data_IF_791918375348
#
_entry.id   IF_791918375348
#
_cell.length_a   1.000
_cell.length_b   1.000
_cell.length_c   1.000
_cell.angle_alpha   90.00
_cell.angle_beta   90.00
_cell.angle_gamma   90.00
#
_symmetry.space_group_name_H-M   'P 1'
#
loop_
_entity.id
_entity.type
_entity.pdbx_description
1 polymer ?
#
# COMPACT_ATOMS: atom_id res chain seq x y z
N UNK A 1 -1.88 -6.48 -3.15
CA UNK A 1 -1.61 -5.46 -4.89
C UNK A 1 -0.16 -6.07 -5.11
N UNK A 2 0.28 -6.32 -6.27
CA UNK A 2 1.28 -6.72 -6.95
C UNK A 2 2.03 -5.23 -6.91
N UNK A 3 2.83 -4.84 -6.95
CA UNK A 3 3.93 -3.52 -6.73
C UNK A 3 5.05 -4.33 -8.19
N UNK A 4 4.93 -3.00 -8.49
CA UNK A 4 5.68 -3.30 -10.07
C UNK A 4 6.92 -1.86 -10.22
N UNK A 5 7.35 -1.63 -9.61
CA UNK A 5 8.09 -0.58 -9.37
C UNK A 5 8.87 -0.21 -10.60
N UNK A 6 8.92 1.29 -10.97
CA UNK A 6 9.29 1.23 -12.48
C UNK A 6 10.33 2.67 -11.83
N UNK A 7 9.99 3.88 -11.87
CA UNK A 7 11.06 4.88 -11.27
C UNK A 7 10.96 5.73 -10.24
N UNK A 8 12.01 6.54 -9.49
CA UNK A 8 11.87 7.21 -8.59
C UNK A 8 11.51 6.56 -7.25
N UNK A 9 10.78 7.00 -6.20
CA UNK A 9 10.78 6.25 -5.27
C UNK A 9 9.93 4.70 -5.15
N UNK A 10 9.76 4.35 -6.10
CA UNK A 10 8.54 3.31 -6.03
C UNK A 10 9.50 1.76 -5.96
N UNK A 11 10.42 1.90 -5.87
CA UNK A 11 11.41 0.72 -5.22
C UNK A 11 11.39 0.75 -3.44
N UNK A 12 11.47 1.71 -3.23
CA UNK A 12 11.51 1.77 -1.52
C UNK A 12 9.77 1.31 -1.24
N UNK A 13 8.73 2.10 -1.87
CA UNK A 13 7.60 2.19 -1.73
C UNK A 13 7.06 0.64 -1.72
N UNK A 14 7.54 0.46 -2.72
CA UNK A 14 7.26 -1.51 -3.06
C UNK A 14 7.74 -2.27 -2.00
N UNK A 15 9.31 -2.13 -1.31
CA UNK A 15 9.46 -2.45 -0.60
C UNK A 15 9.20 -2.64 0.93
N UNK A 16 8.98 -1.36 1.47
CA UNK A 16 7.82 -1.00 2.41
C UNK A 16 6.16 -1.42 2.49
N UNK A 17 5.77 -1.42 1.28
CA UNK A 17 4.57 -2.49 1.19
C UNK A 17 4.12 -3.59 1.30
N UNK A 18 5.72 -4.23 1.06
CA UNK A 18 5.90 -6.06 0.82
C UNK A 18 6.03 -6.41 2.45
N UNK A 19 7.55 -5.75 3.04
CA UNK A 19 7.72 -6.05 4.24
C UNK A 19 7.33 -5.42 5.42
N UNK A 20 7.18 -4.11 5.69
CA UNK A 20 6.84 -4.01 6.52
C UNK A 20 5.35 -3.50 7.16
N UNK A 21 4.61 -3.38 5.67
CA UNK A 21 2.80 -3.23 6.27
C UNK A 21 2.24 -4.61 5.48
N UNK A 22 3.12 -5.30 4.62
CA UNK A 22 2.71 -6.52 4.20
C UNK A 22 1.07 -6.98 3.34
N UNK A 23 1.05 -5.60 2.67
CA UNK A 23 -0.39 -5.48 1.84
C UNK A 23 0.16 -5.91 0.12
N UNK A 24 1.69 -5.98 0.12
CA UNK A 24 2.04 -5.86 -1.38
C UNK A 24 3.06 -7.29 -1.38
N UNK A 25 3.15 -7.66 -2.68
CA UNK A 25 3.91 -8.50 -3.42
C UNK A 25 4.86 -7.91 -4.59
N UNK A 26 6.23 -7.56 -4.52
CA UNK A 26 7.28 -7.23 -5.05
C UNK A 26 7.46 -8.20 -6.29
N UNK A 27 7.44 -7.83 -7.70
CA UNK A 27 7.51 -8.59 -8.59
C UNK A 27 9.70 -8.29 -8.99
N UNK A 28 10.12 -9.25 -8.77
CA UNK A 28 11.54 -9.42 -8.51
C UNK A 28 12.06 -9.09 -9.84
N UNK A 29 11.89 -8.07 -10.15
CA UNK A 29 13.17 -7.37 -11.51
C UNK A 29 14.38 -7.81 -11.46
N UNK A 30 14.72 -8.80 -11.66
CA UNK A 30 15.79 -9.41 -11.91
C UNK A 30 16.96 -8.98 -13.29
N UNK A 31 15.79 -8.91 -14.24
CA UNK A 31 15.96 -8.25 -15.67
C UNK A 31 15.23 -7.66 -16.51
N UNK A 32 14.97 -6.98 -17.31
CA UNK A 32 14.25 -6.15 -18.03
C UNK A 32 12.91 -6.32 -18.35
N UNK A 33 12.86 -7.36 -18.16
CA UNK A 33 11.91 -8.13 -18.61
C UNK A 33 11.48 -9.65 -17.86
N UNK A 34 10.12 -9.35 -17.38
CA UNK A 34 9.51 -10.05 -16.58
C UNK A 34 8.66 -11.15 -17.06
N UNK A 35 8.71 -12.49 -16.88
CA UNK A 35 8.70 -13.37 -18.26
C UNK A 35 6.89 -13.75 -17.42
N UNK A 36 6.73 -14.50 -18.20
CA UNK A 36 5.30 -14.79 -17.84
C UNK A 36 4.94 -15.73 -17.41
N UNK A 37 5.92 -16.64 -16.61
CA UNK A 37 5.87 -18.05 -15.84
C UNK A 37 5.78 -17.15 -14.35
N UNK A 38 6.47 -15.80 -14.39
CA UNK A 38 6.79 -14.99 -12.96
C UNK A 38 5.73 -14.61 -12.92
N UNK A 39 4.93 -13.71 -13.94
CA UNK A 39 3.72 -13.17 -13.88
C UNK A 39 2.54 -14.06 -13.08
N UNK A 40 2.38 -15.46 -14.26
CA UNK A 40 1.51 -16.16 -13.61
C UNK A 40 1.86 -16.16 -12.11
N UNK A 41 2.81 -16.87 -11.38
CA UNK A 41 3.09 -17.00 -9.91
C UNK A 41 2.42 -16.05 -8.90
N UNK A 42 2.84 -14.91 -9.66
CA UNK A 42 2.45 -13.93 -8.59
C UNK A 42 1.09 -13.39 -8.43
N UNK A 43 0.24 -13.70 -9.59
CA UNK A 43 -1.18 -13.07 -9.82
C UNK A 43 -1.77 -14.46 -8.58
N UNK A 44 -1.37 -15.47 -9.05
CA UNK A 44 -1.61 -16.78 -8.43
C UNK A 44 -1.68 -16.25 -6.78
N UNK A 45 -0.69 -15.95 -6.80
CA UNK A 45 0.26 -16.08 -5.05
C UNK A 45 -1.32 -15.10 -4.46
N UNK A 46 -1.22 -13.69 -5.56
CA UNK A 46 -2.47 -12.20 -4.90
C UNK A 46 -3.62 -13.41 -4.75
N UNK A 47 -4.39 -13.81 -5.50
CA UNK A 47 -5.73 -14.29 -6.33
C UNK A 47 -6.20 -15.23 -5.41
N UNK A 48 -5.12 -16.28 -5.10
CA UNK A 48 -5.83 -17.59 -5.23
C UNK A 48 -4.88 -17.94 -3.16
N UNK A 49 -3.83 -17.52 -3.24
CA UNK A 49 -2.83 -18.20 -2.39
C UNK A 49 -3.36 -17.68 -0.76
N UNK A 50 -3.02 -18.46 -0.37
CA UNK A 50 -3.33 -17.64 1.55
C UNK A 50 -2.89 -16.43 1.95
N UNK A 51 -1.26 -16.29 1.17
CA UNK A 51 -1.26 -14.86 1.91
C UNK A 51 -1.61 -14.19 0.48
N UNK A 52 -2.08 -13.96 -0.29
CA UNK A 52 -3.02 -13.23 -0.70
C UNK A 52 -4.72 -12.17 -0.11
N UNK A 53 -4.91 -13.94 0.34
CA UNK A 53 -6.27 -13.71 1.67
C UNK A 53 -5.77 -12.44 2.63
N UNK A 54 -4.35 -12.88 3.35
CA UNK A 54 -3.61 -12.35 4.36
C UNK A 54 -3.58 -10.60 3.98
N UNK A 55 -3.18 -10.56 2.78
CA UNK A 55 -2.84 -9.09 2.12
C UNK A 55 -4.42 -8.02 2.57
N UNK A 56 -5.16 -8.89 1.48
CA UNK A 56 -6.74 -8.35 1.60
C UNK A 56 -6.91 -7.81 2.95
N UNK A 57 -7.11 -8.44 4.20
CA UNK A 57 -7.38 -8.38 5.07
C UNK A 57 -6.75 -7.39 5.75
N UNK A 58 -5.26 -7.40 5.82
CA UNK A 58 -4.52 -6.27 6.42
C UNK A 58 -4.62 -4.94 5.37
N UNK A 59 -5.47 -4.72 4.32
CA UNK A 59 -5.44 -4.00 3.41
C UNK A 59 -7.13 -3.20 3.84
N UNK A 60 -7.95 -4.41 4.20
CA UNK A 60 -8.95 -4.04 4.73
C UNK A 60 -9.43 -2.78 5.72
N UNK A 61 -8.28 -3.23 7.20
CA UNK A 61 -8.18 -2.96 8.08
C UNK A 61 -7.27 -1.54 7.76
N UNK A 62 -6.60 -1.55 7.36
CA UNK A 62 -5.71 -0.07 6.50
C UNK A 62 -7.32 0.64 6.20
N UNK A 63 -7.84 0.30 5.24
CA UNK A 63 -8.74 1.21 4.66
C UNK A 63 -9.76 1.87 5.75
N UNK A 64 -10.06 1.20 6.94
CA UNK A 64 -11.25 1.16 7.71
C UNK A 64 -10.46 2.30 8.96
N UNK A 65 -8.95 2.44 9.27
CA UNK A 65 -7.96 2.95 10.02
C UNK A 65 -7.85 4.62 8.99
N UNK A 66 -7.73 4.35 7.72
CA UNK A 66 -7.86 5.47 7.05
C UNK A 66 -9.14 6.26 6.81
N UNK A 67 -10.37 5.91 6.86
CA UNK A 67 -11.57 6.45 6.95
C UNK A 67 -11.57 7.27 7.85
N UNK A 68 -11.81 6.26 9.14
CA UNK A 68 -11.35 7.25 10.74
C UNK A 68 -10.92 8.20 10.59
N UNK A 69 -9.61 8.26 10.21
CA UNK A 69 -8.80 9.32 10.32
C UNK A 69 -9.07 10.45 9.73
N UNK A 70 -9.41 10.35 8.74
CA UNK A 70 -10.25 11.33 7.63
C UNK A 70 -11.66 12.01 8.23
N UNK A 71 -11.90 11.21 9.36
CA UNK A 71 -13.76 11.96 9.59
C UNK A 71 -13.57 13.43 10.11
N UNK A 72 -14.79 13.83 9.94
CA UNK A 72 -14.78 15.46 10.31
C UNK A 72 -15.20 15.86 11.29
N UNK A 73 -14.47 16.42 12.16
CA UNK A 73 -14.90 16.85 13.48
C UNK A 73 -14.15 15.97 14.49
N UNK A 74 -13.39 14.69 14.15
CA UNK A 74 -12.48 13.85 15.10
C UNK A 74 -11.52 13.07 14.82
N UNK A 75 -11.28 13.04 13.32
CA UNK A 75 -10.17 12.00 12.80
C UNK A 75 -8.80 12.99 12.98
N UNK A 76 -7.62 11.82 13.08
CA UNK A 76 -6.43 12.67 13.50
C UNK A 76 -5.92 13.43 12.27
N UNK A 77 -5.97 12.42 11.34
CA UNK A 77 -5.66 13.57 9.93
C UNK A 77 -6.47 15.25 10.15
N UNK A 78 -7.63 14.54 9.77
CA UNK A 78 -8.66 16.23 9.77
C UNK A 78 -7.97 17.27 10.92
N UNK A 79 -7.66 16.80 11.89
CA UNK A 79 -7.75 17.91 13.38
C UNK A 79 -6.02 18.18 13.15
N UNK A 80 -4.83 17.39 12.51
CA UNK A 80 -3.79 17.72 12.29
C UNK A 80 -3.62 18.99 10.88
N UNK A 81 -4.34 19.08 9.79
CA UNK A 81 -4.67 19.93 9.05
C UNK A 81 -5.49 20.88 9.20
N UNK A 82 -6.75 20.97 10.13
CA UNK A 82 -7.52 22.36 10.80
C UNK A 82 -6.13 22.95 11.35
N UNK A 83 -5.51 22.12 12.59
CA UNK A 83 -4.93 23.07 13.39
C UNK A 83 -3.87 24.09 12.70
N UNK A 84 -3.16 23.64 11.53
CA UNK A 84 -2.50 24.15 10.57
C UNK A 84 -3.22 25.46 9.95
N UNK A 85 -4.31 24.95 9.20
CA UNK A 85 -4.85 26.01 8.46
C UNK A 85 -5.47 27.40 9.59
N UNK A 86 -5.89 26.86 10.86
CA UNK A 86 -6.26 28.07 11.81
C UNK A 86 -4.94 28.52 12.03
N UNK A 87 -3.78 28.23 12.42
CA UNK A 87 -2.14 28.83 12.22
C UNK A 87 -2.20 29.89 11.11
N UNK A 88 -2.59 29.53 9.61
CA UNK A 88 -2.89 30.46 8.76
C UNK A 88 -3.22 31.58 8.98
N UNK A 89 -4.40 31.60 9.55
CA UNK A 89 -5.14 32.45 9.74
C UNK A 89 -4.61 33.70 10.33
N UNK A 90 -3.84 33.80 11.48
CA UNK A 90 -2.94 34.44 12.25
C UNK A 90 -1.65 35.06 11.42
#
# INVERSE_FOLDING_TARGET
MIAWPLYAEQRMNATILEEEVGVAVKVAAAAAVVGREEIERVVRLVMEGEKGKEMREKARLLKESAAEALSVGGGGSWASLAKVAERWKK
#
